data_IF_908992378067
#
_entry.id   IF_908992378067
#
_cell.length_a   1.000
_cell.length_b   1.000
_cell.length_c   1.000
_cell.angle_alpha   90.00
_cell.angle_beta   90.00
_cell.angle_gamma   90.00
#
_symmetry.space_group_name_H-M   'P 1'
#
loop_
_entity.id
_entity.type
_entity.pdbx_description
1 polymer ?
#
# COMPACT_ATOMS: atom_id res chain seq x y z
N UNK A 1 -1.68 -18.59 -26.79
CA UNK A 1 -2.74 -18.05 -25.91
C UNK A 1 -3.88 -17.49 -26.77
N UNK A 2 -5.10 -18.00 -26.59
CA UNK A 2 -6.36 -17.36 -27.04
C UNK A 2 -7.25 -17.07 -25.81
N UNK A 3 -7.72 -15.83 -25.64
CA UNK A 3 -8.78 -15.49 -24.69
C UNK A 3 -10.01 -14.99 -25.43
N UNK A 4 -11.16 -15.58 -25.11
CA UNK A 4 -12.49 -15.22 -25.61
C UNK A 4 -13.44 -15.19 -24.42
N UNK A 5 -14.04 -14.03 -24.10
CA UNK A 5 -14.85 -13.86 -22.88
C UNK A 5 -15.91 -12.76 -22.96
N UNK A 6 -17.07 -13.06 -22.36
CA UNK A 6 -18.20 -12.16 -22.14
C UNK A 6 -18.40 -12.00 -20.62
N UNK A 7 -17.32 -11.61 -19.93
CA UNK A 7 -17.29 -11.45 -18.47
C UNK A 7 -17.85 -10.09 -18.03
N UNK A 8 -18.21 -10.01 -16.75
CA UNK A 8 -18.56 -8.79 -16.02
C UNK A 8 -18.37 -9.10 -14.53
N UNK A 9 -17.56 -8.30 -13.84
CA UNK A 9 -17.40 -8.34 -12.39
C UNK A 9 -17.29 -6.92 -11.80
N UNK A 10 -17.49 -6.79 -10.49
CA UNK A 10 -17.52 -5.49 -9.82
C UNK A 10 -16.69 -5.55 -8.53
N UNK A 11 -15.71 -4.64 -8.46
CA UNK A 11 -14.88 -4.35 -7.29
C UNK A 11 -14.58 -2.86 -7.26
N UNK A 12 -14.99 -2.16 -6.20
CA UNK A 12 -15.25 -0.71 -6.27
C UNK A 12 -15.16 -0.04 -4.88
N UNK A 13 -14.55 1.15 -4.82
CA UNK A 13 -13.81 1.62 -3.65
C UNK A 13 -14.37 2.93 -3.04
N UNK A 14 -14.95 2.86 -1.84
CA UNK A 14 -15.23 4.04 -1.00
C UNK A 14 -14.91 3.75 0.47
N UNK A 15 -13.85 4.39 0.99
CA UNK A 15 -13.34 4.16 2.35
C UNK A 15 -12.52 5.31 2.94
N UNK A 16 -12.04 5.08 4.16
CA UNK A 16 -10.96 5.83 4.80
C UNK A 16 -9.81 4.85 5.08
N UNK A 17 -8.71 4.97 4.32
CA UNK A 17 -7.58 4.03 4.35
C UNK A 17 -6.32 4.74 4.86
N UNK A 18 -5.56 4.05 5.71
CA UNK A 18 -4.24 4.49 6.18
C UNK A 18 -3.20 3.42 5.78
N UNK A 19 -2.46 3.73 4.71
CA UNK A 19 -1.36 2.93 4.17
C UNK A 19 -0.02 3.54 4.56
N UNK A 20 0.50 3.15 5.73
CA UNK A 20 1.85 3.51 6.18
C UNK A 20 2.85 2.43 5.76
N UNK A 21 4.01 2.84 5.26
CA UNK A 21 5.22 2.00 5.23
C UNK A 21 6.11 2.15 6.49
N UNK A 22 5.67 3.02 7.41
CA UNK A 22 5.92 3.30 8.85
C UNK A 22 7.15 4.12 9.28
N UNK A 23 6.86 5.32 9.79
CA UNK A 23 7.79 6.39 10.18
C UNK A 23 6.98 7.66 10.40
N UNK A 24 6.80 8.04 11.67
CA UNK A 24 5.79 9.02 12.08
C UNK A 24 5.90 9.40 13.55
N UNK A 25 6.28 10.64 13.83
CA UNK A 25 6.58 11.19 15.16
C UNK A 25 5.55 12.27 15.52
N UNK A 26 4.93 12.12 16.70
CA UNK A 26 3.92 13.04 17.29
C UNK A 26 3.93 12.93 18.82
N UNK A 27 5.52 6.68 14.11
CA UNK A 27 5.23 7.12 15.49
C UNK A 27 3.74 7.00 15.86
N UNK A 28 6.62 11.56 13.77
CA UNK A 28 5.77 12.76 13.91
C UNK A 28 5.40 13.03 15.38
N UNK B 1 1.50 17.83 27.19
CA UNK B 1 2.63 17.08 26.61
C UNK B 1 3.94 17.83 26.81
N UNK B 2 4.99 17.14 27.28
CA UNK B 2 6.40 17.49 27.06
C UNK B 2 7.06 16.35 26.28
N UNK B 3 7.84 16.66 25.24
CA UNK B 3 8.85 15.73 24.70
C UNK B 3 10.22 16.41 24.73
N UNK B 4 11.19 15.70 25.30
CA UNK B 4 12.62 15.96 25.15
C UNK B 4 13.29 14.62 24.84
N UNK B 5 14.13 14.57 23.80
CA UNK B 5 14.85 13.36 23.38
C UNK B 5 16.08 13.70 22.53
N UNK B 6 17.11 12.85 22.64
CA UNK B 6 18.17 12.72 21.63
C UNK B 6 18.04 11.30 21.07
N UNK B 7 17.44 11.19 19.88
CA UNK B 7 17.16 9.92 19.22
C UNK B 7 17.79 9.92 17.82
N UNK B 8 18.58 8.88 17.55
CA UNK B 8 19.17 8.58 16.25
C UNK B 8 18.75 7.14 15.93
N UNK B 9 18.02 6.93 14.83
CA UNK B 9 17.64 5.59 14.33
C UNK B 9 17.74 5.54 12.79
N UNK B 10 17.45 4.40 12.14
CA UNK B 10 17.75 4.19 10.70
C UNK B 10 16.77 3.19 10.05
N UNK B 11 15.88 3.70 9.20
CA UNK B 11 14.96 2.91 8.37
C UNK B 11 14.99 3.37 6.91
N UNK B 12 15.73 2.67 6.06
CA UNK B 12 16.04 3.09 4.68
C UNK B 12 15.68 2.00 3.64
N UNK B 13 15.25 2.38 2.42
CA UNK B 13 14.43 1.53 1.55
C UNK B 13 14.93 1.40 0.10
N UNK B 14 15.24 0.17 -0.33
CA UNK B 14 15.51 -0.19 -1.73
C UNK B 14 14.86 -1.53 -2.09
N UNK B 15 13.62 -1.47 -2.59
CA UNK B 15 12.76 -2.63 -2.87
C UNK B 15 12.05 -2.62 -4.22
N UNK B 16 11.61 -3.81 -4.64
CA UNK B 16 10.81 -4.06 -5.84
C UNK B 16 9.32 -4.21 -5.47
N UNK B 17 8.78 -3.20 -4.78
CA UNK B 17 7.49 -3.27 -4.08
C UNK B 17 6.32 -3.24 -5.07
N UNK B 18 5.45 -4.25 -5.00
CA UNK B 18 4.10 -4.17 -5.56
C UNK B 18 3.12 -3.92 -4.42
N UNK B 19 2.36 -2.82 -4.51
CA UNK B 19 1.16 -2.56 -3.71
C UNK B 19 -0.04 -2.37 -4.63
N UNK B 20 -0.99 -3.31 -4.57
CA UNK B 20 -2.26 -3.23 -5.29
C UNK B 20 -3.37 -3.04 -4.27
N UNK B 21 -4.32 -2.15 -4.56
CA UNK B 21 -5.60 -2.08 -3.83
C UNK B 21 -6.73 -2.89 -4.52
N UNK B 22 -6.31 -3.77 -5.44
CA UNK B 22 -6.90 -4.91 -6.19
C UNK B 22 -8.02 -4.67 -7.23
N UNK B 23 -7.70 -5.00 -8.49
CA UNK B 23 -8.44 -4.64 -9.71
C UNK B 23 -7.45 -4.56 -10.88
N UNK B 24 -7.39 -5.62 -11.69
CA UNK B 24 -6.33 -5.80 -12.69
C UNK B 24 -6.62 -6.94 -13.65
N UNK B 25 -6.82 -6.60 -14.92
CA UNK B 25 -7.07 -7.51 -16.04
C UNK B 25 -5.86 -7.47 -16.99
N UNK B 26 -5.51 -8.62 -17.60
CA UNK B 26 -4.28 -8.86 -18.39
C UNK B 26 -4.48 -10.00 -19.39
N UNK B 27 -5.84 -9.51 -11.87
CA UNK B 27 -5.84 -10.66 -12.81
C UNK B 27 -4.65 -11.62 -12.66
N UNK B 28 -7.37 -11.26 -14.99
CA UNK B 28 -6.24 -11.73 -15.81
C UNK B 28 -6.44 -13.18 -16.32
#
# INVERSE_FOLDING_TARGET
QKLVFFAEDVGSNKGAIIGLMVGGVVIA
QKLVFFAEDVGSNKGAIIGLMVGGVVIA
#
